data_IF_157195236741
#
_entry.id   IF_157195236741
#
_cell.length_a   1.000
_cell.length_b   1.000
_cell.length_c   1.000
_cell.angle_alpha   90.00
_cell.angle_beta   90.00
_cell.angle_gamma   90.00
#
_symmetry.space_group_name_H-M   'P 1'
#
loop_
_entity.id
_entity.type
_entity.pdbx_description
1 polymer ?
#
# COMPACT_ATOMS: atom_id res chain seq x y z
N UNK A 1 1.78 -12.63 10.12
CA UNK A 1 1.56 -12.55 9.07
C UNK A 1 0.74 -10.93 8.80
N UNK A 2 0.12 -10.73 8.90
CA UNK A 2 -0.59 -9.50 8.51
C UNK A 2 -0.24 -8.43 9.16
N UNK A 3 0.58 -8.33 10.41
CA UNK A 3 1.54 -7.25 10.31
C UNK A 3 2.93 -6.68 9.83
N UNK A 4 3.42 -7.62 9.17
CA UNK A 4 4.51 -7.63 8.35
C UNK A 4 3.99 -7.22 6.58
N UNK A 5 2.85 -7.49 6.48
CA UNK A 5 2.33 -6.75 5.07
C UNK A 5 2.49 -5.44 5.26
N UNK A 6 1.99 -4.80 6.48
CA UNK A 6 1.38 -3.42 6.57
C UNK A 6 2.99 -2.83 6.95
N UNK A 7 3.90 -3.44 7.49
CA UNK A 7 5.28 -2.88 7.21
C UNK A 7 6.06 -2.71 6.22
N UNK A 8 5.91 -3.68 5.05
CA UNK A 8 6.47 -3.78 4.06
C UNK A 8 5.76 -2.76 3.19
N UNK A 9 4.28 -2.57 2.71
CA UNK A 9 4.03 -1.38 1.99
C UNK A 9 4.06 -0.27 2.42
N UNK A 10 4.03 0.17 3.97
CA UNK A 10 4.51 1.32 4.74
C UNK A 10 5.79 1.53 4.21
N UNK A 11 6.61 0.81 4.18
CA UNK A 11 8.29 0.72 3.81
C UNK A 11 8.56 1.16 2.42
N UNK A 12 7.44 0.50 1.60
CA UNK A 12 7.66 0.75 -0.29
C UNK A 12 7.07 2.21 -0.24
N UNK A 13 6.18 2.50 -0.32
CA UNK A 13 5.25 3.81 -0.15
C UNK A 13 6.13 4.94 0.53
N UNK A 14 6.81 4.76 1.59
CA UNK A 14 7.91 5.62 2.42
C UNK A 14 9.02 5.47 1.45
N UNK A 15 9.49 5.06 0.87
CA UNK A 15 10.64 5.29 -0.22
C UNK A 15 10.16 5.86 -1.56
N UNK A 16 8.96 5.30 -2.16
CA UNK A 16 8.65 5.73 -3.44
C UNK A 16 7.92 7.26 -3.77
N UNK A 17 7.74 7.71 -2.16
CA UNK A 17 7.57 8.93 -2.12
C UNK A 17 8.02 9.89 -1.40
N UNK A 18 9.27 9.63 -0.81
CA UNK A 18 9.88 10.04 0.09
C UNK A 18 9.70 10.37 1.34
N UNK A 19 8.37 10.09 1.77
CA UNK A 19 8.24 10.69 3.21
C UNK A 19 7.66 9.50 4.22
N UNK A 20 7.88 9.57 5.39
CA UNK A 20 7.86 8.94 6.29
C UNK A 20 6.33 8.27 6.51
N UNK A 21 6.10 7.15 5.92
CA UNK A 21 4.63 6.62 6.31
C UNK A 21 4.59 5.43 7.19
N UNK A 22 3.74 5.81 7.97
CA UNK A 22 3.58 4.63 8.82
C UNK A 22 2.60 3.38 8.84
N UNK A 23 2.89 2.01 9.06
CA UNK A 23 2.18 1.29 9.01
C UNK A 23 0.34 1.53 9.13
N UNK A 24 0.39 2.36 10.47
CA UNK A 24 -0.67 2.72 11.00
C UNK A 24 -1.40 3.40 10.05
N UNK A 25 -0.53 4.77 9.38
CA UNK A 25 -1.29 5.48 8.46
C UNK A 25 -1.82 4.64 7.03
N UNK A 26 -1.15 3.75 6.75
CA UNK A 26 -1.74 2.89 5.80
C UNK A 26 -3.19 2.36 6.14
N UNK A 27 -3.38 1.86 7.09
CA UNK A 27 -4.43 0.85 7.65
C UNK A 27 -5.53 2.23 7.68
N UNK A 28 -5.22 2.87 8.48
CA UNK A 28 -6.50 4.50 8.37
C UNK A 28 -6.63 4.80 6.99
N UNK A 29 -5.95 4.86 6.35
CA UNK A 29 -6.02 5.25 5.10
C UNK A 29 -6.86 4.43 4.12
N UNK A 30 -6.62 2.60 4.08
CA UNK A 30 -7.30 1.76 3.89
C UNK A 30 -8.91 1.71 4.30
N UNK A 31 -8.85 1.90 5.30
CA UNK A 31 -10.10 2.21 6.55
C UNK A 31 -11.22 3.13 6.12
N UNK A 32 -10.14 4.63 5.82
CA UNK A 32 -11.31 5.72 5.07
C UNK A 32 -11.74 5.31 3.72
N UNK A 33 -10.82 4.68 2.94
CA UNK A 33 -11.37 4.62 1.72
C UNK A 33 -12.47 3.41 1.52
N UNK A 34 -12.65 2.18 2.31
CA UNK A 34 -13.57 1.23 2.48
C UNK A 34 -14.98 2.09 2.95
N UNK A 35 -15.03 2.90 4.29
CA UNK A 35 -16.22 3.65 4.56
C UNK A 35 -16.49 4.65 3.37
N UNK A 36 -15.86 5.04 2.71
CA UNK A 36 -16.15 6.34 1.48
C UNK A 36 -16.72 5.08 0.68
N UNK A 37 -16.30 3.94 0.12
CA UNK A 37 -16.58 3.42 -0.75
C UNK A 37 -17.98 2.97 -0.25
N UNK A 38 -18.27 2.37 0.90
CA UNK A 38 -19.49 2.24 1.08
C UNK A 38 -20.78 3.08 1.48
N UNK A 39 -20.72 4.03 1.75
CA UNK A 39 -21.44 5.49 1.61
C UNK A 39 -21.56 5.64 0.38
N UNK A 40 -20.87 5.56 -0.67
CA UNK A 40 -20.83 5.74 -2.12
C UNK A 40 -22.26 4.70 -2.68
N UNK A 41 -21.58 3.60 -2.19
CA UNK A 41 -22.82 2.16 -2.69
C UNK A 41 -23.93 2.50 -2.09
N UNK A 42 -23.99 3.19 -0.71
CA UNK A 42 -25.37 3.20 -0.13
C UNK A 42 -26.11 4.52 -0.73
N UNK A 43 -25.38 5.80 -1.09
CA UNK A 43 -26.16 6.58 -2.06
C UNK A 43 -26.48 6.33 -3.75
N UNK A 44 -25.47 5.34 -3.97
CA UNK A 44 -26.23 4.38 -5.46
C UNK A 44 -27.30 3.57 -5.35
N UNK A 45 -27.63 2.91 -4.10
CA UNK A 45 -28.88 2.18 -3.81
C UNK A 45 -29.59 2.69 -3.19
N UNK A 46 -29.80 3.94 -3.25
CA UNK A 46 -30.89 5.20 -2.21
C UNK A 46 -31.55 5.90 -3.69
N UNK A 47 -32.43 4.39 -4.21
CA UNK A 47 -33.78 4.62 -4.71
C UNK A 47 -34.73 5.79 -4.43
N UNK A 48 -33.98 6.84 -4.24
CA UNK A 48 -35.14 8.10 -3.11
C UNK A 48 -34.41 9.55 -4.04
N UNK A 49 -35.59 10.43 -3.94
CA UNK A 49 -35.32 11.51 -4.97
C UNK A 49 -34.89 12.44 -4.51
N UNK A 50 -33.12 12.19 -4.86
CA UNK A 50 -32.50 13.36 -4.45
C UNK A 50 -31.94 14.18 -5.65
N UNK A 51 -32.40 14.49 -6.16
CA UNK A 51 -32.22 15.97 -6.99
C UNK A 51 -31.25 16.96 -6.51
N UNK A 52 -31.41 17.13 -5.39
CA UNK A 52 -30.83 18.97 -4.64
C UNK A 52 -29.21 17.85 -4.06
N UNK A 53 -29.01 16.61 -3.80
CA UNK A 53 -27.28 16.12 -4.17
C UNK A 53 -26.73 15.22 -4.94
N UNK A 54 -25.86 16.05 -5.65
CA UNK A 54 -25.39 15.11 -6.31
C UNK A 54 -24.47 14.20 -5.81
N UNK A 55 -24.47 13.20 -6.25
CA UNK A 55 -23.54 12.31 -6.05
C UNK A 55 -21.78 12.75 -6.04
N UNK A 56 -21.08 12.70 -4.98
CA UNK A 56 -19.67 13.52 -5.13
C UNK A 56 -19.10 11.94 -5.44
N UNK A 57 -17.88 12.06 -6.72
CA UNK A 57 -17.11 10.99 -7.12
C UNK A 57 -16.17 11.31 -5.94
N UNK A 58 -16.16 9.92 -5.22
CA UNK A 58 -14.85 10.16 -4.35
C UNK A 58 -13.86 9.96 -5.07
N UNK A 59 -12.67 10.67 -4.52
CA UNK A 59 -11.46 10.07 -5.09
C UNK A 59 -11.24 9.11 -5.33
N UNK A 60 -10.33 8.84 -6.56
CA UNK A 60 -9.82 7.74 -6.45
C UNK A 60 -10.94 6.08 -6.87
N UNK A 61 -12.45 6.35 -7.13
CA UNK A 61 -13.45 6.01 -7.44
C UNK A 61 -13.24 4.65 -8.36
N UNK A 62 -12.69 4.83 -9.56
CA UNK A 62 -11.90 4.08 -10.59
C UNK A 62 -11.02 2.85 -10.35
N UNK A 63 -10.48 3.03 -9.31
CA UNK A 63 -9.22 1.80 -8.28
C UNK A 63 -10.00 1.41 -7.13
N UNK A 64 -10.73 2.02 -7.06
CA UNK A 64 -12.19 1.35 -6.07
C UNK A 64 -12.88 0.46 -6.72
N UNK A 65 -13.73 1.26 -7.67
CA UNK A 65 -14.56 0.30 -8.42
C UNK A 65 -13.68 -1.00 -8.94
N UNK A 66 -12.02 -1.03 -9.80
CA UNK A 66 -11.62 -2.05 -10.14
C UNK A 66 -11.20 -2.96 -9.25
N UNK A 67 -10.84 -2.73 -7.68
CA UNK A 67 -10.33 -3.51 -6.51
C UNK A 67 -11.55 -4.01 -5.76
N UNK A 68 -12.69 -3.52 -5.78
CA UNK A 68 -13.77 -3.90 -5.23
C UNK A 68 -15.25 -3.73 -4.90
N UNK A 69 -15.39 -3.19 -6.49
CA UNK A 69 -16.71 -3.76 -8.04
C UNK A 69 -16.46 -5.44 -8.37
N UNK A 70 -15.50 -5.68 -8.22
CA UNK A 70 -14.95 -7.25 -9.22
C UNK A 70 -14.78 -8.63 -8.21
N UNK A 71 -14.82 -8.28 -7.02
CA UNK A 71 -14.39 -9.06 -5.89
C UNK A 71 -15.94 -10.13 -5.59
N UNK A 72 -15.91 -11.49 -5.97
CA UNK A 72 -17.28 -12.47 -5.64
C UNK A 72 -17.57 -11.97 -3.85
N UNK A 73 -18.91 -12.12 -3.70
CA UNK A 73 -19.27 -11.72 -2.52
C UNK A 73 -19.44 -10.71 -1.75
N UNK A 74 -20.49 -10.48 -1.25
CA UNK A 74 -20.84 -9.23 0.40
C UNK A 74 -20.58 -9.80 1.26
N UNK A 75 -20.06 -8.91 2.00
CA UNK A 75 -18.86 -8.70 3.17
C UNK A 75 -17.78 -9.48 3.17
N UNK A 76 -17.15 -9.69 2.11
CA UNK A 76 -15.75 -9.86 1.87
C UNK A 76 -14.95 -9.28 3.45
N UNK A 77 -14.55 -10.10 4.76
CA UNK A 77 -14.08 -9.99 5.68
C UNK A 77 -12.36 -9.31 4.88
N UNK A 78 -12.26 -8.19 5.00
CA UNK A 78 -10.71 -7.95 4.65
C UNK A 78 -9.77 -7.63 5.67
N UNK A 79 -8.64 -7.68 5.62
CA UNK A 79 -7.24 -7.82 6.18
C UNK A 79 -7.64 -6.83 7.21
N UNK A 80 -8.01 -5.55 7.22
CA UNK A 80 -8.56 -4.72 8.11
C UNK A 80 -9.44 -4.70 8.90
N UNK A 81 -10.31 -5.69 9.18
CA UNK A 81 -11.87 -5.87 9.60
C UNK A 81 -11.25 -6.54 10.98
N UNK A 82 -10.42 -7.41 11.33
CA UNK A 82 -9.65 -8.28 12.54
C UNK A 82 -8.87 -7.87 13.34
N UNK A 83 -9.80 -6.33 13.61
CA UNK A 83 -9.72 -6.17 15.31
C UNK A 83 -10.16 -5.91 16.43
N UNK A 84 -11.15 -7.25 15.96
CA UNK A 84 -12.58 -7.44 16.99
C UNK A 84 -12.44 -9.11 17.61
N UNK A 85 -11.19 -9.92 17.55
CA UNK A 85 -10.94 -10.70 18.39
C UNK A 85 -11.10 -10.55 20.03
N UNK A 86 -11.48 -9.55 20.26
CA UNK A 86 -11.41 -9.13 21.86
C UNK A 86 -12.66 -9.03 22.42
N UNK A 87 -12.52 -10.44 23.52
CA UNK A 87 -14.33 -10.22 24.14
C UNK A 87 -15.41 -11.45 23.60
N UNK A 88 -14.98 -12.75 23.75
CA UNK A 88 -16.17 -13.76 23.78
C UNK A 88 -15.50 -15.15 24.36
N UNK A 89 -14.73 -15.00 25.23
CA UNK A 89 -14.23 -16.56 26.26
C UNK A 89 -15.08 -16.03 27.13
N UNK A 90 -16.45 -16.60 27.46
CA UNK A 90 -17.33 -17.59 27.80
C UNK A 90 -18.22 -17.41 27.61
N UNK A 91 -18.86 -19.32 27.10
CA UNK A 91 -19.67 -19.94 26.97
C UNK A 91 -19.37 -21.50 26.90
N UNK A 92 -19.04 -22.11 27.62
CA UNK A 92 -19.53 -23.49 27.82
C UNK A 92 -20.76 -23.91 27.55
N UNK A 93 -21.23 -24.00 26.50
CA UNK A 93 -22.56 -25.09 25.77
C UNK A 93 -22.54 -25.85 25.16
N UNK A 94 -22.39 -26.98 25.37
CA UNK A 94 -22.97 -28.23 24.37
C UNK A 94 -23.69 -28.16 23.59
N UNK A 95 -24.14 -27.85 22.24
CA UNK A 95 -25.41 -28.30 21.78
C UNK A 95 -24.77 -28.69 20.16
N UNK A 96 -25.01 -30.13 19.91
CA UNK A 96 -24.75 -30.59 18.79
C UNK A 96 -25.70 -30.64 17.13
N UNK A 97 -25.05 -29.90 16.56
CA UNK A 97 -25.82 -30.19 14.84
C UNK A 97 -24.67 -30.29 14.31
N UNK A 98 -24.83 -31.64 13.97
CA UNK A 98 -24.26 -32.12 12.69
C UNK A 98 -25.02 -31.68 11.34
N UNK A 99 -24.44 -30.83 10.43
CA UNK A 99 -24.70 -31.12 9.07
C UNK A 99 -23.60 -30.84 8.07
N UNK A 100 -23.08 -32.35 7.88
CA UNK A 100 -21.71 -31.91 6.98
C UNK A 100 -22.35 -32.58 5.75
N UNK A 101 -22.26 -31.40 4.57
CA UNK A 101 -22.37 -32.02 3.74
C UNK A 101 -20.81 -31.87 2.24
N UNK A 102 -20.35 -32.82 2.82
CA UNK A 102 -18.72 -32.64 1.83
C UNK A 102 -19.46 -33.27 0.70
N UNK A 103 -19.36 -32.88 -0.45
CA UNK A 103 -19.50 -33.19 -2.12
C UNK A 103 -18.40 -32.66 -2.89
N UNK A 104 -17.50 -33.69 -3.48
CA UNK A 104 -16.52 -33.01 -4.63
C UNK A 104 -14.93 -32.63 -4.38
N UNK A 105 -14.38 -33.23 -4.03
CA UNK A 105 -12.84 -33.52 -4.46
C UNK A 105 -12.16 -33.74 -5.71
N UNK A 106 -12.66 -33.13 -6.94
CA UNK A 106 -12.42 -33.65 -8.23
C UNK A 106 -11.91 -32.52 -9.21
N UNK A 107 -12.47 -31.39 -8.38
CA UNK A 107 -12.38 -29.85 -9.73
C UNK A 107 -10.64 -29.14 -9.35
N UNK A 108 -10.37 -29.56 -8.05
CA UNK A 108 -8.94 -28.57 -7.83
C UNK A 108 -7.83 -28.49 -8.11
N UNK A 109 -7.64 -29.40 -8.86
CA UNK A 109 -6.15 -29.91 -9.41
C UNK A 109 -6.18 -29.71 -10.90
N UNK A 110 -7.69 -29.37 -11.44
CA UNK A 110 -7.34 -28.92 -12.39
C UNK A 110 -7.27 -27.28 -12.98
N UNK A 111 -8.25 -26.68 -11.81
CA UNK A 111 -8.19 -25.30 -11.52
C UNK A 111 -6.51 -24.83 -10.93
N UNK A 112 -5.70 -25.72 -10.44
CA UNK A 112 -4.94 -25.08 -9.88
C UNK A 112 -3.89 -25.25 -11.39
N UNK A 113 -3.53 -25.65 -12.12
CA UNK A 113 -2.66 -26.15 -13.34
C UNK A 113 -2.68 -24.73 -14.83
N UNK A 114 -4.50 -24.81 -14.37
CA UNK A 114 -5.17 -23.68 -15.42
C UNK A 114 -4.17 -22.01 -14.30
N UNK A 115 -4.33 -22.03 -13.37
CA UNK A 115 -4.08 -20.78 -12.33
C UNK A 115 -2.30 -20.74 -12.86
N UNK A 116 -1.63 -21.97 -13.02
CA UNK A 116 -0.16 -21.81 -13.19
C UNK A 116 0.21 -21.71 -14.18
N UNK A 117 -0.38 -21.73 -15.24
CA UNK A 117 0.04 -21.61 -16.36
C UNK A 117 -0.43 -19.80 -16.34
N UNK A 118 -1.51 -19.60 -16.48
CA UNK A 118 -2.23 -17.96 -16.64
C UNK A 118 -0.92 -17.07 -15.85
N UNK A 119 -0.85 -17.39 -14.47
CA UNK A 119 0.15 -17.24 -13.94
C UNK A 119 1.86 -16.70 -14.32
N UNK A 120 2.67 -17.96 -14.59
CA UNK A 120 3.87 -17.73 -15.39
C UNK A 120 3.49 -17.36 -16.71
N UNK A 121 2.59 -17.05 -17.55
CA UNK A 121 2.05 -16.45 -18.74
C UNK A 121 2.31 -14.81 -18.43
N UNK A 122 1.58 -14.57 -17.11
CA UNK A 122 1.22 -12.93 -16.63
C UNK A 122 3.03 -12.42 -16.89
N UNK A 123 3.51 -13.65 -15.54
CA UNK A 123 5.30 -13.45 -15.53
C UNK A 123 5.91 -12.87 -16.98
N UNK A 124 5.77 -13.93 -17.82
CA UNK A 124 6.50 -13.78 -19.07
C UNK A 124 6.04 -12.70 -20.12
N UNK A 125 4.92 -11.99 -19.96
CA UNK A 125 4.65 -10.51 -20.34
C UNK A 125 5.14 -9.80 -19.92
N UNK A 126 5.26 -9.47 -18.45
CA UNK A 126 5.52 -8.29 -17.66
C UNK A 126 7.41 -8.85 -18.05
N UNK A 127 8.03 -9.39 -17.98
CA UNK A 127 9.43 -9.61 -18.42
C UNK A 127 9.97 -9.46 -20.06
N UNK A 128 8.94 -9.79 -20.46
CA UNK A 128 8.84 -9.07 -22.24
C UNK A 128 8.64 -7.31 -21.81
N UNK A 129 8.00 -7.03 -21.76
CA UNK A 129 7.64 -5.77 -21.83
C UNK A 129 8.56 -5.14 -21.22
N UNK A 130 9.18 -5.24 -20.08
CA UNK A 130 10.09 -4.65 -19.37
C UNK A 130 11.55 -4.81 -20.07
N UNK A 131 11.79 -5.92 -21.02
CA UNK A 131 13.23 -6.01 -21.78
C UNK A 131 13.03 -5.09 -23.12
N UNK A 132 11.26 -5.03 -23.34
CA UNK A 132 11.14 -4.06 -24.63
C UNK A 132 11.59 -2.85 -23.88
N UNK A 133 11.38 -1.87 -21.90
CA UNK A 133 11.25 -0.83 -22.35
C UNK A 133 13.00 -0.58 -21.75
N UNK A 134 13.66 -1.60 -21.54
CA UNK A 134 15.28 -1.55 -21.45
C UNK A 134 15.90 -0.71 -22.72
N UNK A 135 15.66 -1.16 -23.84
CA UNK A 135 16.07 -0.97 -25.10
C UNK A 135 15.78 0.83 -25.77
N UNK A 136 14.51 0.87 -24.66
CA UNK A 136 14.64 2.92 -25.40
C UNK A 136 14.87 4.00 -24.11
N UNK A 137 15.25 3.29 -23.01
CA UNK A 137 15.75 4.65 -22.31
C UNK A 137 17.54 4.62 -22.02
N UNK A 138 17.99 3.72 -22.87
CA UNK A 138 19.64 3.49 -22.81
C UNK A 138 20.10 5.23 -24.15
N UNK A 139 19.47 5.73 -24.30
CA UNK A 139 19.90 7.29 -25.17
C UNK A 139 19.83 7.84 -23.92
N UNK A 140 21.53 8.40 -22.93
CA UNK A 140 21.64 9.54 -22.65
C UNK A 140 21.25 10.45 -21.85
N UNK A 141 21.42 11.09 -20.31
CA UNK A 141 21.52 10.65 -19.48
C UNK A 141 21.53 10.97 -18.04
N UNK A 142 21.46 10.23 -16.97
CA UNK A 142 21.22 10.80 -15.67
C UNK A 142 22.21 11.58 -15.22
N UNK A 143 23.02 12.16 -15.68
CA UNK A 143 24.05 13.45 -15.13
C UNK A 143 23.69 14.04 -14.43
N UNK A 144 22.12 14.75 -15.08
CA UNK A 144 21.90 16.45 -14.72
C UNK A 144 21.56 16.32 -12.86
N UNK A 145 20.84 14.88 -12.52
CA UNK A 145 20.84 14.59 -11.11
C UNK A 145 21.69 14.74 -10.41
N UNK A 146 22.75 13.40 -10.62
CA UNK A 146 24.43 13.37 -10.11
C UNK A 146 24.70 14.94 -10.07
N UNK A 147 25.24 15.40 -10.98
CA UNK A 147 25.35 16.60 -10.60
C UNK A 147 24.81 17.57 -9.89
N UNK A 148 23.12 17.60 -9.79
CA UNK A 148 22.92 18.60 -9.11
C UNK A 148 22.69 17.96 -7.59
N UNK A 149 22.94 16.72 -7.01
CA UNK A 149 23.30 16.29 -5.83
C UNK A 149 24.48 16.82 -5.54
N UNK A 150 25.86 16.23 -6.18
CA UNK A 150 27.31 16.77 -5.54
C UNK A 150 27.21 17.95 -5.42
N UNK A 151 26.87 19.36 -5.90
CA UNK A 151 26.78 20.68 -5.71
C UNK A 151 25.65 20.76 -4.73
N UNK A 152 24.61 19.83 -4.30
CA UNK A 152 24.49 20.02 -2.98
C UNK A 152 25.01 19.81 -1.94
N UNK A 153 25.77 17.87 -2.03
CA UNK A 153 26.62 18.05 -1.02
C UNK A 153 28.21 18.70 -0.92
N UNK A 154 27.91 19.21 -1.62
CA UNK A 154 29.30 19.88 -1.72
C UNK A 154 28.98 21.37 -0.28
N UNK A 155 27.61 22.26 -1.12
CA UNK A 155 27.58 22.92 -0.15
C UNK A 155 27.57 22.69 1.19
N UNK A 156 27.02 21.63 1.51
CA UNK A 156 26.72 20.94 3.32
C UNK A 156 28.13 20.75 3.47
N UNK A 157 29.35 19.90 3.05
CA UNK A 157 30.37 19.68 3.38
C UNK A 157 30.77 21.07 3.49
N UNK A 158 31.40 22.40 3.22
CA UNK A 158 31.38 23.78 3.34
C UNK A 158 30.87 24.39 4.12
N UNK A 159 29.69 24.06 4.57
CA UNK A 159 28.94 24.36 5.76
C UNK A 159 29.35 23.94 7.28
N UNK A 160 29.60 22.98 7.21
CA UNK A 160 30.23 21.80 8.18
C UNK A 160 31.10 22.30 8.67
N UNK A 161 32.44 22.22 7.34
CA UNK A 161 34.00 22.86 7.80
C UNK A 161 33.88 23.91 8.12
N UNK A 162 32.96 25.16 7.49
CA UNK A 162 33.02 26.35 8.49
C UNK A 162 32.60 26.29 10.07
N UNK A 163 31.50 25.65 10.63
CA UNK A 163 30.86 25.62 11.56
C UNK A 163 32.21 25.24 12.72
N UNK A 164 32.43 23.89 11.95
CA UNK A 164 33.69 23.29 12.48
C UNK A 164 34.77 24.28 13.54
N UNK A 165 35.08 24.92 12.06
CA UNK A 165 36.31 25.99 12.47
C UNK A 165 35.73 27.58 13.24
N UNK A 166 34.63 27.48 13.13
CA UNK A 166 33.73 28.62 14.33
C UNK A 166 34.19 28.37 15.99
N UNK A 167 34.34 26.78 15.60
CA UNK A 167 33.84 26.41 17.13
C UNK A 167 35.33 26.08 17.77
N UNK A 168 36.28 25.82 16.81
CA UNK A 168 37.75 25.96 17.04
C UNK A 168 38.47 26.99 17.43
N UNK A 169 37.80 28.19 16.88
CA UNK A 169 38.25 29.46 17.16
C UNK A 169 38.00 30.09 18.61
N UNK A 170 36.60 29.64 18.63
CA UNK A 170 35.78 29.69 19.97
C UNK A 170 36.71 28.84 21.49
N UNK A 171 36.11 27.84 21.14
CA UNK A 171 37.99 27.01 22.17
C UNK A 171 38.78 27.76 21.90
N UNK A 172 39.61 27.96 21.43
CA UNK A 172 40.76 28.82 21.40
C UNK A 172 41.02 30.40 22.01
N UNK A 173 39.97 30.62 22.02
CA UNK A 173 39.54 32.07 22.57
C UNK A 173 39.51 31.79 23.84
N UNK A 174 38.32 30.82 24.59
CA UNK A 174 37.89 30.49 25.90
C UNK A 174 38.74 29.78 26.08
N UNK A 175 39.68 29.16 25.82
CA UNK A 175 41.53 28.51 26.23
C UNK A 175 42.47 29.53 26.77
N UNK A 176 42.32 30.83 26.19
CA UNK A 176 43.27 32.01 26.56
C UNK A 176 43.00 32.79 27.46
N UNK A 177 41.51 32.84 28.23
CA UNK A 177 41.12 33.42 29.18
C UNK A 177 41.66 32.88 30.44
#
# INVERSE_FOLDING_TARGET
>A
MIRAVWLLLAGDLSKEHEVLISSDQCKNKIKGLKRKWAEYCSELSSTGNNVDKPIVEATCLALMEEFWSRGTGMQGDTLADNDTTGDLLDSDSDDDTRVSTINKSKTVAEGLEIGMKATSSGFHAVASAMSSQQSAINSSPPQRLESAMEARFATVIDQLQTQNNNLAALVEFLRKQ
#
